data_IF_166303738242
#
_entry.id   IF_166303738242
#
_cell.length_a   1.000
_cell.length_b   1.000
_cell.length_c   1.000
_cell.angle_alpha   90.00
_cell.angle_beta   90.00
_cell.angle_gamma   90.00
#
_symmetry.space_group_name_H-M   'P 1'
#
loop_
_entity.id
_entity.type
_entity.pdbx_description
1 polymer ?
#
# COMPACT_ATOMS: atom_id res chain seq x y z
N UNK A 1 -11.92 16.02 -16.10
CA UNK A 1 -10.98 15.05 -17.63
C UNK A 1 -10.33 14.62 -16.82
N UNK A 2 -10.11 13.34 -15.82
CA UNK A 2 -8.90 12.63 -15.23
C UNK A 2 -8.06 12.15 -16.07
N UNK A 3 -7.09 13.13 -16.39
CA UNK A 3 -5.67 12.33 -16.80
C UNK A 3 -5.47 10.68 -16.40
N UNK A 4 -5.73 10.09 -17.09
CA UNK A 4 -5.16 8.74 -16.96
C UNK A 4 -3.68 8.81 -17.19
N UNK A 5 -2.77 8.64 -16.13
CA UNK A 5 -1.60 8.38 -16.23
C UNK A 5 -0.67 7.48 -17.16
N UNK A 6 -0.51 7.83 -18.00
CA UNK A 6 0.00 6.91 -19.04
C UNK A 6 1.23 6.16 -18.51
N UNK A 7 1.57 5.23 -19.08
CA UNK A 7 3.16 4.45 -18.58
C UNK A 7 4.21 5.36 -19.26
N UNK A 8 3.82 6.00 -20.50
CA UNK A 8 4.85 6.81 -20.88
C UNK A 8 5.29 8.30 -19.75
N UNK A 9 4.53 8.34 -19.10
CA UNK A 9 4.50 9.81 -18.71
C UNK A 9 5.37 9.11 -16.93
N UNK A 10 5.92 7.76 -16.54
CA UNK A 10 6.54 7.39 -15.62
C UNK A 10 8.15 7.56 -15.86
N UNK A 11 8.73 8.12 -15.11
CA UNK A 11 10.26 8.09 -14.27
C UNK A 11 10.54 7.13 -13.50
N UNK A 12 11.13 5.96 -14.27
CA UNK A 12 11.48 4.78 -13.56
C UNK A 12 13.10 4.69 -12.96
N UNK A 13 12.54 4.41 -11.99
CA UNK A 13 14.51 4.49 -11.16
C UNK A 13 14.71 3.12 -10.69
N UNK A 14 15.18 2.15 -11.66
CA UNK A 14 15.63 0.86 -11.69
C UNK A 14 16.34 0.49 -11.09
N UNK A 15 16.67 0.01 -9.55
CA UNK A 15 17.37 -0.14 -8.94
C UNK A 15 18.28 -1.78 -8.80
N UNK A 16 19.03 -2.01 -9.68
CA UNK A 16 19.21 -3.73 -10.27
C UNK A 16 20.96 -3.73 -9.80
N UNK A 17 21.90 -4.31 -9.12
CA UNK A 17 22.72 -4.13 -9.51
C UNK A 17 23.81 -5.36 -10.72
N UNK A 18 22.47 -6.64 -10.73
CA UNK A 18 23.34 -7.15 -12.24
C UNK A 18 23.03 -6.69 -13.66
N UNK A 19 24.01 -6.07 -13.91
CA UNK A 19 23.73 -5.67 -15.44
C UNK A 19 22.56 -6.84 -16.35
N UNK A 20 23.03 -7.44 -16.27
CA UNK A 20 21.81 -8.57 -17.28
C UNK A 20 20.04 -8.28 -17.11
N UNK A 21 20.00 -8.38 -15.64
CA UNK A 21 18.90 -8.39 -15.16
C UNK A 21 18.58 -6.82 -15.77
N UNK A 22 19.12 -5.53 -15.48
CA UNK A 22 18.69 -4.43 -15.39
C UNK A 22 17.81 -4.18 -17.36
N UNK A 23 18.99 -4.71 -18.08
CA UNK A 23 18.72 -4.23 -19.24
C UNK A 23 17.73 -5.31 -19.60
N UNK A 24 17.33 -6.98 -19.00
CA UNK A 24 16.09 -7.42 -19.21
C UNK A 24 14.99 -6.56 -19.20
N UNK A 25 14.91 -6.19 -17.78
CA UNK A 25 13.49 -5.66 -16.88
C UNK A 25 13.42 -4.14 -17.63
N UNK A 26 14.71 -3.41 -18.14
CA UNK A 26 14.41 -1.89 -18.69
C UNK A 26 14.03 -2.38 -20.16
N UNK A 27 13.93 -3.09 -21.26
CA UNK A 27 13.56 -4.10 -22.40
C UNK A 27 12.00 -4.07 -22.23
N UNK A 28 11.36 -4.90 -20.87
CA UNK A 28 10.12 -5.00 -20.60
C UNK A 28 9.56 -3.97 -20.47
N UNK A 29 9.65 -2.85 -19.64
CA UNK A 29 9.37 -1.36 -19.60
C UNK A 29 9.35 -0.92 -21.30
N UNK A 30 10.06 -0.47 -21.58
CA UNK A 30 10.47 0.02 -22.76
C UNK A 30 9.21 -0.57 -23.77
N UNK A 31 9.01 -1.83 -23.92
CA UNK A 31 7.66 -2.62 -24.73
C UNK A 31 6.50 -2.57 -24.04
N UNK A 32 6.41 -1.48 -22.72
CA UNK A 32 4.89 -1.87 -22.05
C UNK A 32 5.31 0.06 -22.63
N UNK A 33 6.10 0.57 -22.80
CA UNK A 33 5.58 2.16 -23.21
C UNK A 33 6.47 3.41 -22.23
N UNK A 34 7.00 2.84 -21.10
CA UNK A 34 8.30 3.47 -20.51
C UNK A 34 8.85 4.04 -21.36
N UNK A 35 8.77 5.94 -21.09
CA UNK A 35 10.17 6.18 -22.10
C UNK A 35 11.76 6.83 -21.26
N UNK A 36 11.09 6.62 -20.07
CA UNK A 36 11.97 7.47 -18.99
C UNK A 36 12.46 6.26 -17.84
N UNK A 37 13.78 5.77 -17.94
CA UNK A 37 14.12 4.45 -17.25
C UNK A 37 15.76 4.88 -17.04
N UNK A 38 16.07 5.43 -15.57
CA UNK A 38 17.47 5.49 -15.25
C UNK A 38 17.82 4.18 -14.13
N UNK A 39 18.95 3.35 -14.34
CA UNK A 39 19.21 1.90 -14.02
C UNK A 39 20.56 2.68 -12.92
N UNK A 40 20.59 2.09 -11.99
CA UNK A 40 21.37 2.21 -10.68
C UNK A 40 21.58 1.16 -9.95
N UNK A 41 22.79 0.66 -9.45
CA UNK A 41 23.07 -0.48 -9.27
C UNK A 41 23.37 -0.53 -7.25
N UNK A 42 22.96 0.05 -6.99
CA UNK A 42 23.15 0.20 -4.86
C UNK A 42 21.69 1.10 -4.83
N UNK A 43 21.31 0.86 -3.85
CA UNK A 43 20.18 2.05 -2.79
C UNK A 43 21.01 3.42 -2.53
N UNK A 44 22.10 3.05 -2.17
CA UNK A 44 22.72 4.62 -2.15
C UNK A 44 22.99 5.29 -3.11
N UNK A 45 22.40 4.86 -4.58
CA UNK A 45 22.61 5.68 -5.96
C UNK A 45 21.34 5.87 -6.04
N UNK A 46 20.19 5.44 -4.95
CA UNK A 46 18.85 5.72 -5.92
C UNK A 46 18.45 6.94 -4.62
N UNK A 47 19.09 6.20 -3.43
CA UNK A 47 18.44 7.69 -2.33
C UNK A 47 19.35 8.86 -3.21
N UNK A 48 20.41 9.09 -3.50
CA UNK A 48 21.29 10.03 -4.16
C UNK A 48 20.75 10.87 -5.23
N UNK A 49 20.15 10.21 -5.97
CA UNK A 49 19.34 10.39 -6.93
C UNK A 49 18.01 11.29 -7.14
N UNK A 50 17.12 10.53 -5.60
CA UNK A 50 16.10 11.02 -5.44
C UNK A 50 16.42 11.97 -4.60
N UNK A 51 17.43 12.47 -3.54
CA UNK A 51 17.64 14.00 -3.04
C UNK A 51 17.63 14.67 -3.94
N UNK A 52 18.18 14.42 -5.05
CA UNK A 52 18.75 15.44 -5.63
C UNK A 52 17.23 16.16 -7.03
N UNK A 53 16.55 15.39 -6.13
CA UNK A 53 14.83 16.07 -7.08
C UNK A 53 13.97 14.87 -7.54
N UNK A 54 13.31 14.67 -7.15
CA UNK A 54 12.46 13.40 -7.90
C UNK A 54 11.32 13.86 -8.79
N UNK A 55 11.72 13.53 -9.97
CA UNK A 55 10.92 14.30 -11.10
C UNK A 55 9.35 13.55 -11.00
N UNK A 56 8.36 14.38 -11.57
CA UNK A 56 6.98 13.77 -11.21
C UNK A 56 6.68 12.68 -12.05
N UNK A 57 6.09 11.57 -11.19
CA UNK A 57 5.66 10.51 -11.83
C UNK A 57 6.92 9.51 -11.91
N UNK A 58 8.09 9.46 -10.46
CA UNK A 58 8.74 8.97 -10.20
C UNK A 58 8.02 7.57 -9.58
N UNK A 59 8.72 6.54 -10.06
CA UNK A 59 8.78 4.89 -9.64
C UNK A 59 9.48 4.23 -9.14
N UNK A 60 10.19 4.14 -8.07
CA UNK A 60 11.58 3.27 -7.77
C UNK A 60 10.95 1.64 -7.97
N UNK A 61 11.67 0.81 -8.97
CA UNK A 61 11.83 -0.59 -9.00
C UNK A 61 12.95 -1.24 -8.82
N UNK A 62 12.80 -1.74 -7.54
CA UNK A 62 14.19 -2.39 -6.65
C UNK A 62 14.24 -3.97 -6.63
N UNK A 63 14.99 -4.30 -6.69
CA UNK A 63 15.37 -5.70 -6.49
C UNK A 63 16.11 -6.32 -4.59
N UNK A 64 15.24 -6.82 -4.54
CA UNK A 64 15.36 -7.08 -2.73
C UNK A 64 16.82 -7.10 -2.47
N UNK A 65 18.04 -7.95 -3.33
CA UNK A 65 19.52 -8.13 -2.60
C UNK A 65 20.35 -6.95 -3.24
N UNK A 66 20.51 -5.82 -2.55
CA UNK A 66 21.52 -4.66 -3.33
C UNK A 66 22.42 -5.09 -2.78
N UNK A 67 23.88 -4.25 -2.99
CA UNK A 67 25.32 -4.31 -2.66
C UNK A 67 25.61 -3.60 -1.57
N UNK A 68 25.01 -2.81 -1.16
CA UNK A 68 25.35 -1.75 0.34
C UNK A 68 24.07 -2.07 1.08
N UNK A 69 22.69 -1.94 0.96
CA UNK A 69 21.46 -2.36 1.72
C UNK A 69 20.73 -3.18 0.79
N UNK A 70 19.82 -4.12 1.90
CA UNK A 70 18.57 -5.01 1.81
C UNK A 70 17.77 -3.57 0.58
N UNK A 71 16.69 -3.80 -0.60
CA UNK A 71 15.76 -3.15 -0.66
C UNK A 71 14.76 -2.77 0.46
N UNK A 72 14.42 -3.89 1.33
CA UNK A 72 13.46 -3.68 2.88
C UNK A 72 14.03 -1.81 2.97
N UNK A 73 15.12 -2.46 3.19
CA UNK A 73 15.36 -1.53 3.71
C UNK A 73 15.91 -0.06 3.33
N UNK A 74 16.25 0.09 1.99
CA UNK A 74 15.70 1.02 0.86
C UNK A 74 14.30 1.61 1.20
N UNK A 75 13.26 0.87 0.53
CA UNK A 75 11.81 1.33 1.16
C UNK A 75 11.77 1.79 2.45
N UNK A 76 11.93 1.44 3.05
CA UNK A 76 11.86 1.59 4.83
C UNK A 76 12.41 3.24 5.16
N UNK A 77 13.81 3.23 4.32
CA UNK A 77 14.65 4.77 4.62
C UNK A 77 13.44 6.30 3.86
N UNK A 78 12.94 5.28 2.20
CA UNK A 78 11.97 6.38 1.75
C UNK A 78 10.82 7.08 2.56
N UNK A 79 10.04 5.95 3.23
CA UNK A 79 9.11 6.07 4.14
C UNK A 79 9.51 6.89 5.38
N UNK A 80 10.59 6.98 5.60
CA UNK A 80 11.10 7.42 6.73
C UNK A 80 10.96 9.68 6.40
N UNK A 81 10.99 9.53 5.05
CA UNK A 81 11.82 10.88 4.69
C UNK A 81 10.27 11.26 4.31
N UNK A 82 9.72 12.48 4.82
CA UNK A 82 8.70 13.31 3.83
C UNK A 82 8.94 13.56 2.69
N UNK A 83 9.87 13.73 1.99
CA UNK A 83 9.75 14.11 0.36
C UNK A 83 10.10 12.91 -0.42
N UNK A 84 10.11 11.67 0.33
CA UNK A 84 10.06 10.47 -0.94
C UNK A 84 8.95 9.79 -0.15
N UNK A 85 8.43 9.18 0.98
CA UNK A 85 7.41 8.76 0.94
C UNK A 85 6.53 8.65 0.51
N UNK A 86 5.73 9.52 -0.51
CA UNK A 86 5.14 9.69 -1.33
C UNK A 86 5.26 8.66 -2.57
N UNK A 87 6.47 8.41 -2.99
CA UNK A 87 7.33 8.04 -4.28
C UNK A 87 6.69 6.38 -4.03
N UNK A 88 6.17 5.96 -5.40
CA UNK A 88 5.77 4.42 -5.47
C UNK A 88 6.80 3.80 -5.27
N UNK A 89 6.79 2.34 -4.68
CA UNK A 89 8.26 1.35 -4.56
C UNK A 89 7.56 0.07 -4.94
N UNK A 90 8.46 -0.41 -6.03
CA UNK A 90 7.49 -1.59 -6.34
C UNK A 90 8.69 -2.67 -5.90
N UNK A 91 9.07 -3.53 -5.71
CA UNK A 91 10.31 -4.99 -5.26
C UNK A 91 9.97 -5.76 -6.46
N UNK A 92 10.85 -6.32 -6.66
CA UNK A 92 10.81 -7.08 -7.90
C UNK A 92 12.12 -8.21 -7.22
N UNK A 93 12.04 -9.30 -6.62
CA UNK A 93 12.88 -10.36 -5.60
C UNK A 93 12.27 -12.11 -6.35
N UNK A 94 13.54 -13.01 -6.29
CA UNK A 94 13.27 -14.02 -6.11
C UNK A 94 12.63 -15.25 -4.91
N UNK A 95 12.86 -14.32 -3.56
CA UNK A 95 11.90 -14.24 -2.48
C UNK A 95 10.94 -14.50 -2.24
N UNK A 96 10.20 -16.25 -1.82
CA UNK A 96 9.05 -16.67 -1.68
C UNK A 96 8.31 -16.51 -0.04
N UNK A 97 9.35 -16.27 0.43
CA UNK A 97 9.16 -16.66 1.73
C UNK A 97 8.17 -15.51 2.60
N UNK A 98 7.00 -15.83 3.24
CA UNK A 98 6.16 -14.31 3.55
C UNK A 98 6.87 -13.83 4.93
N UNK A 99 8.11 -14.67 5.92
CA UNK A 99 8.27 -13.76 6.72
C UNK A 99 9.39 -12.65 6.33
N UNK A 100 9.97 -12.79 5.09
CA UNK A 100 11.25 -12.18 4.48
C UNK A 100 10.61 -10.84 3.69
N UNK A 101 9.10 -11.26 2.95
CA UNK A 101 8.35 -10.28 2.15
C UNK A 101 7.61 -9.60 3.29
N UNK A 102 6.91 -10.19 4.30
CA UNK A 102 6.33 -9.12 5.30
C UNK A 102 6.61 -7.71 5.28
N UNK A 103 8.11 -7.86 5.88
CA UNK A 103 8.22 -6.27 6.10
C UNK A 103 8.46 -5.85 4.77
N UNK A 104 8.32 -5.80 3.74
CA UNK A 104 7.87 -5.12 2.93
C UNK A 104 6.65 -4.62 2.05
N UNK A 105 5.68 -5.92 2.63
CA UNK A 105 4.18 -5.62 2.47
C UNK A 105 4.05 -4.19 3.11
N UNK A 106 4.90 -4.34 4.93
CA UNK A 106 3.91 -3.57 5.84
C UNK A 106 4.57 -1.66 5.61
N UNK A 107 5.88 -2.14 4.78
CA UNK A 107 6.88 -0.50 4.48
C UNK A 107 6.05 0.29 3.42
N UNK A 108 4.72 -0.42 3.25
CA UNK A 108 4.27 0.51 1.92
C UNK A 108 4.51 0.23 0.54
N UNK A 109 5.34 -0.41 0.15
CA UNK A 109 5.22 -1.10 -1.08
C UNK A 109 4.02 -1.42 -1.96
N UNK A 110 4.01 -0.94 -3.24
CA UNK A 110 2.62 -0.51 -3.93
C UNK A 110 2.70 -1.74 -4.59
N UNK A 111 3.78 -2.83 -4.93
CA UNK A 111 3.61 -4.05 -5.38
C UNK A 111 5.03 -4.65 -5.05
N UNK A 112 4.86 -6.41 -5.00
CA UNK A 112 5.99 -7.20 -5.61
C UNK A 112 5.97 -8.65 -6.46
N UNK A 113 7.02 -8.43 -7.14
CA UNK A 113 7.19 -8.99 -8.40
C UNK A 113 8.08 -10.29 -8.53
N UNK A 114 7.40 -11.49 -7.88
CA UNK A 114 8.50 -12.77 -8.06
C UNK A 114 9.11 -13.10 -8.94
N UNK A 115 10.04 -13.49 -9.20
CA UNK A 115 11.06 -13.53 -10.33
C UNK A 115 10.80 -15.48 -10.19
N UNK A 116 10.93 -16.09 -11.61
CA UNK A 116 10.72 -15.30 -12.77
C UNK A 116 8.79 -14.59 -12.71
N UNK A 117 8.87 -13.30 -13.43
CA UNK A 117 7.87 -12.87 -14.05
C UNK A 117 7.97 -12.88 -15.44
N UNK A 118 6.17 -12.55 -16.26
CA UNK A 118 5.94 -11.95 -17.03
C UNK A 118 6.17 -10.72 -17.06
N UNK A 119 5.82 -10.29 -18.85
CA UNK A 119 5.55 -8.52 -18.77
C UNK A 119 3.89 -8.57 -18.29
N UNK A 120 2.67 -9.08 -18.48
CA UNK A 120 2.08 -8.79 -18.14
C UNK A 120 1.66 -8.68 -16.00
N UNK A 121 2.45 -9.41 -15.35
CA UNK A 121 2.80 -8.79 -13.87
C UNK A 121 3.95 -7.87 -14.00
N UNK A 122 4.81 -7.23 -14.70
CA UNK A 122 5.29 -5.95 -14.49
C UNK A 122 4.32 -4.83 -15.10
N UNK A 123 3.36 -5.35 -15.91
CA UNK A 123 2.66 -4.17 -16.03
C UNK A 123 1.60 -3.86 -15.22
N UNK A 124 1.05 -4.94 -14.62
CA UNK A 124 0.13 -4.65 -13.11
C UNK A 124 0.77 -3.95 -12.37
N UNK A 125 1.81 -4.56 -11.98
CA UNK A 125 2.83 -3.59 -11.09
C UNK A 125 3.13 -2.26 -10.88
N UNK A 126 2.93 -1.95 -12.32
CA UNK A 126 3.23 -0.34 -12.86
C UNK A 126 1.59 0.06 -13.04
N UNK A 127 1.15 -0.52 -13.07
CA UNK A 127 -0.65 0.19 -13.08
C UNK A 127 -0.96 0.52 -11.98
N UNK A 128 -0.81 -0.25 -10.99
CA UNK A 128 -0.70 0.11 -9.38
C UNK A 128 -0.40 1.60 -9.00
N UNK A 129 1.33 1.63 -9.19
CA UNK A 129 2.51 2.58 -9.02
C UNK A 129 1.73 3.47 -9.78
N UNK A 130 0.97 3.86 -11.04
CA UNK A 130 0.72 5.10 -11.65
C UNK A 130 -0.85 5.32 -11.07
N UNK A 131 -1.66 4.21 -10.68
CA UNK A 131 -2.60 4.22 -9.82
C UNK A 131 -2.42 4.98 -8.53
N UNK A 132 -1.49 4.90 -8.01
CA UNK A 132 -0.77 5.69 -6.68
C UNK A 132 -0.24 6.94 -6.86
N UNK A 133 0.02 7.12 -7.99
CA UNK A 133 0.42 8.67 -8.37
C UNK A 133 -0.91 9.81 -8.46
N UNK A 134 -2.00 8.74 -9.30
CA UNK A 134 -3.02 9.33 -10.03
C UNK A 134 -4.24 8.83 -9.59
N UNK A 135 -4.41 8.48 -8.44
CA UNK A 135 -5.74 7.65 -7.84
C UNK A 135 -7.35 8.20 -8.94
N UNK A 136 -7.70 7.27 -9.41
CA UNK A 136 -8.55 7.69 -10.54
C UNK A 136 -10.17 8.53 -9.79
N UNK A 137 -10.79 9.35 -10.06
CA UNK A 137 -11.41 10.23 -9.65
C UNK A 137 -13.11 9.70 -9.45
N UNK A 138 -13.52 8.61 -8.95
CA UNK A 138 -14.66 7.82 -9.37
C UNK A 138 -15.62 7.85 -7.57
N UNK A 139 -15.28 8.19 -6.93
CA UNK A 139 -15.73 8.37 -5.35
C UNK A 139 -16.65 9.59 -5.62
N UNK A 140 -18.59 9.35 -5.48
CA UNK A 140 -18.73 10.90 -5.38
C UNK A 140 -18.59 11.67 -4.32
N UNK A 141 -17.64 12.67 -4.57
CA UNK A 141 -17.09 13.55 -3.28
C UNK A 141 -18.21 13.63 -2.43
N UNK A 142 -19.08 13.91 -2.89
CA UNK A 142 -20.29 14.24 -1.54
C UNK A 142 -21.19 12.61 -0.78
N UNK A 143 -20.12 11.77 -1.53
CA UNK A 143 -20.28 10.51 -0.22
C UNK A 143 -19.46 10.27 0.92
N UNK A 144 -18.13 11.28 0.61
CA UNK A 144 -16.57 10.90 1.24
C UNK A 144 -16.85 12.36 2.68
N UNK A 145 -17.41 13.28 1.89
CA UNK A 145 -17.40 14.70 2.54
C UNK A 145 -18.25 14.56 3.96
N UNK A 146 -16.65 14.58 4.46
CA UNK A 146 -17.22 14.37 6.34
C UNK A 146 -17.06 13.14 6.69
N UNK A 147 -16.84 12.05 6.22
CA UNK A 147 -16.82 10.88 6.72
C UNK A 147 -15.36 10.90 7.57
N UNK A 148 -15.75 10.48 8.99
CA UNK A 148 -14.60 9.63 9.77
C UNK A 148 -13.89 8.46 9.60
N UNK A 149 -12.97 8.06 9.68
CA UNK A 149 -11.98 7.10 9.49
C UNK A 149 -11.63 6.71 10.30
N UNK A 150 -11.42 6.05 10.99
CA UNK A 150 -10.14 5.27 11.88
C UNK A 150 -9.37 4.32 11.46
N UNK A 151 -8.51 4.46 11.32
CA UNK A 151 -7.19 3.55 10.70
C UNK A 151 -6.12 2.92 11.66
N UNK A 152 -6.04 1.80 11.79
CA UNK A 152 -5.67 0.94 12.70
C UNK A 152 -4.94 0.06 12.46
N UNK A 153 -3.53 0.14 12.71
CA UNK A 153 -2.29 -0.70 12.09
C UNK A 153 -0.74 0.02 13.07
N UNK A 154 0.06 -1.22 13.31
CA UNK A 154 0.91 -0.99 14.44
C UNK A 154 2.43 -0.65 13.36
N UNK A 155 2.53 -0.44 11.89
CA UNK A 155 3.18 0.34 11.18
C UNK A 155 3.25 1.58 10.82
N UNK A 156 4.03 2.71 11.20
CA UNK A 156 3.70 4.11 10.97
C UNK A 156 3.47 4.31 9.41
N UNK A 157 4.55 3.36 8.90
CA UNK A 157 4.62 3.29 7.36
C UNK A 157 3.44 3.16 6.75
N UNK A 158 2.14 2.26 6.99
CA UNK A 158 1.21 1.62 6.59
C UNK A 158 0.44 2.66 6.82
N UNK A 159 -0.11 3.04 7.82
CA UNK A 159 -0.50 4.08 8.53
C UNK A 159 -0.71 5.74 7.59
N UNK A 160 0.66 5.96 7.30
CA UNK A 160 1.14 7.36 6.40
C UNK A 160 0.54 6.98 4.92
N UNK A 161 0.93 5.75 4.54
CA UNK A 161 0.21 4.91 2.97
C UNK A 161 -1.16 5.04 2.86
N UNK A 162 -1.79 4.61 3.82
CA UNK A 162 -3.57 4.45 3.89
C UNK A 162 -3.84 5.88 3.78
N UNK A 163 -3.24 6.77 5.47
CA UNK A 163 -4.42 8.14 5.32
C UNK A 163 -3.95 8.89 3.82
N UNK A 164 -2.53 9.24 3.29
CA UNK A 164 -2.46 9.80 1.80
C UNK A 164 -3.48 9.26 0.96
N UNK A 165 -4.16 7.70 0.77
CA UNK A 165 -4.28 7.44 0.07
C UNK A 165 -6.29 7.74 0.22
N UNK A 166 -6.83 8.31 0.98
CA UNK A 166 -7.57 8.52 1.90
C UNK A 166 -7.95 9.68 1.91
N UNK A 167 -7.39 10.74 1.90
CA UNK A 167 -7.02 11.81 1.70
C UNK A 167 -7.10 12.43 0.29
N UNK A 168 -6.37 11.85 -0.39
CA UNK A 168 -6.38 11.78 -1.96
C UNK A 168 -7.68 11.10 -2.18
N UNK A 169 -8.81 11.11 -1.82
CA UNK A 169 -10.08 10.34 -2.07
C UNK A 169 -11.25 11.62 -1.30
N UNK A 170 -10.20 12.37 -0.60
CA UNK A 170 -11.37 13.54 -0.02
C UNK A 170 -11.65 13.58 1.04
N UNK A 171 -11.29 12.30 2.23
CA UNK A 171 -11.51 11.98 3.05
C UNK A 171 -10.88 12.76 4.22
N UNK A 172 -10.91 13.71 5.06
CA UNK A 172 -9.96 14.65 5.80
C UNK A 172 -10.04 14.36 7.00
N UNK A 173 -11.15 13.91 7.50
CA UNK A 173 -11.68 13.59 9.16
C UNK A 173 -11.07 12.14 9.19
N UNK A 174 -9.39 11.59 9.35
CA UNK A 174 -8.67 10.38 9.58
C UNK A 174 -8.69 10.87 11.46
N UNK A 175 -8.12 9.38 11.93
CA UNK A 175 -8.12 9.13 13.42
C UNK A 175 -6.93 7.87 13.00
N UNK A 176 -5.68 7.74 14.05
CA UNK A 176 -5.03 7.00 13.84
C UNK A 176 -5.27 6.04 15.12
N UNK A 177 -5.03 5.10 15.14
CA UNK A 177 -4.38 3.98 15.98
C UNK A 177 -3.49 2.77 15.69
N UNK A 178 -3.01 2.31 17.15
CA UNK A 178 -1.26 1.70 16.37
C UNK A 178 -2.07 0.29 17.29
N UNK A 179 -3.18 -0.37 17.91
CA UNK A 179 -3.51 -1.39 17.82
C UNK A 179 -4.77 -1.45 18.23
N UNK A 180 -5.10 -2.24 18.71
CA UNK A 180 -7.00 -3.48 18.84
C UNK A 180 -7.10 -2.15 19.99
N UNK A 181 -6.49 -2.11 20.91
CA UNK A 181 -6.63 -1.64 22.71
C UNK A 181 -6.95 -0.04 22.47
N UNK A 182 -6.10 0.77 22.04
CA UNK A 182 -6.46 2.21 21.20
C UNK A 182 -7.62 2.43 20.41
N UNK A 183 -7.90 1.29 19.51
CA UNK A 183 -8.99 1.51 18.66
C UNK A 183 -9.96 1.42 19.26
N UNK A 184 -10.07 0.26 20.60
CA UNK A 184 -11.42 -0.06 21.32
C UNK A 184 -11.39 1.79 21.73
N UNK A 185 -10.46 2.60 23.00
CA UNK A 185 -10.69 3.85 23.53
C UNK A 185 -11.38 4.53 22.49
N UNK A 186 -10.86 5.09 21.41
CA UNK A 186 -11.81 5.72 20.34
C UNK A 186 -12.83 5.27 19.93
N UNK A 187 -13.08 4.27 19.63
CA UNK A 187 -14.41 3.71 19.41
C UNK A 187 -15.35 3.90 20.42
N UNK A 188 -15.02 4.20 21.64
CA UNK A 188 -16.19 4.26 22.86
C UNK A 188 -16.29 5.88 23.35
N UNK A 189 -15.67 6.67 22.41
CA UNK A 189 -15.48 8.45 22.67
C UNK A 189 -16.19 8.98 21.11
N UNK A 190 -15.58 8.10 20.01
CA UNK A 190 -16.17 8.73 19.02
C UNK A 190 -16.88 7.76 17.76
N UNK A 191 -17.78 8.99 17.05
CA UNK A 191 -18.42 7.63 16.03
C UNK A 191 -17.22 8.09 14.77
N UNK A 192 -17.67 6.62 14.08
CA UNK A 192 -16.88 6.50 12.41
C UNK A 192 -17.63 6.05 11.88
N UNK A 193 -17.43 6.10 10.68
CA UNK A 193 -18.03 6.09 9.51
C UNK A 193 -18.13 4.48 8.45
N UNK A 194 -16.04 4.56 9.00
CA UNK A 194 -15.60 3.14 8.73
C UNK A 194 -14.30 2.90 9.60
N UNK A 195 -13.79 1.73 9.77
CA UNK A 195 -13.03 1.51 10.32
C UNK A 195 -11.88 0.53 9.61
N UNK A 196 -10.74 1.10 9.00
CA UNK A 196 -9.58 -0.19 8.53
C UNK A 196 -8.40 -0.47 9.55
N UNK A 197 -8.73 -1.71 9.20
CA UNK A 197 -7.65 -2.39 10.39
C UNK A 197 -6.45 -3.48 9.86
N UNK A 198 -5.45 -3.36 10.01
CA UNK A 198 -4.42 -4.29 9.87
C UNK A 198 -5.25 -5.86 10.75
N UNK A 199 -4.80 -7.09 10.06
CA UNK A 199 -4.90 -8.26 10.86
C UNK A 199 -3.70 -8.51 12.13
N UNK A 200 -2.63 -8.15 11.55
CA UNK A 200 -1.27 -8.62 12.86
C UNK A 200 -0.84 -7.70 13.31
N UNK A 201 -1.58 -7.35 14.52
CA UNK A 201 -1.20 -6.30 15.57
C UNK A 201 -0.80 -6.37 16.96
N UNK A 202 0.14 -5.72 17.65
CA UNK A 202 0.08 -6.33 18.90
C UNK A 202 -0.82 -6.06 20.07
N UNK A 203 -1.16 -6.34 21.12
CA UNK A 203 -1.98 -6.25 22.22
C UNK A 203 -3.72 -6.59 21.58
N UNK A 204 -4.13 -6.51 20.86
CA UNK A 204 -5.39 -6.72 20.38
C UNK A 204 -4.89 -6.93 19.05
N UNK A 205 -5.11 -7.72 18.04
CA UNK A 205 -5.38 -8.34 16.69
C UNK A 205 -6.64 -8.15 16.52
N UNK A 206 -6.82 -7.57 14.57
CA UNK A 206 -7.82 -6.70 14.03
C UNK A 206 -9.20 -7.95 13.87
N UNK A 207 -8.67 -8.89 14.24
CA UNK A 207 -10.20 -10.23 14.45
C UNK A 207 -10.60 -9.96 15.55
N UNK A 208 -9.63 -9.65 16.51
CA UNK A 208 -10.69 -9.46 18.10
C UNK A 208 -10.93 -8.20 18.09
N UNK A 209 -10.52 -6.99 17.36
CA UNK A 209 -11.24 -5.81 17.28
C UNK A 209 -12.31 -6.15 16.73
N UNK A 210 -12.69 -6.34 15.45
CA UNK A 210 -13.80 -6.55 14.41
C UNK A 210 -14.83 -7.25 15.88
N UNK A 211 -14.67 -8.63 16.21
CA UNK A 211 -15.05 -9.06 17.01
C UNK A 211 -16.04 -8.23 18.21
N UNK A 212 -14.88 -7.37 18.99
CA UNK A 212 -15.29 -6.58 20.21
C UNK A 212 -16.51 -5.53 19.45
N UNK A 213 -15.90 -4.99 17.62
CA UNK A 213 -16.38 -4.01 17.75
C UNK A 213 -18.24 -4.44 17.38
N UNK A 214 -18.35 -5.74 16.65
CA UNK A 214 -19.73 -6.38 16.52
C UNK A 214 -20.58 -6.60 17.56
N UNK A 215 -19.43 -7.17 18.89
CA UNK A 215 -20.64 -7.63 20.39
C UNK A 215 -20.41 -6.64 21.40
N UNK A 216 -19.42 -5.55 21.73
CA UNK A 216 -19.89 -4.81 22.95
C UNK A 216 -19.53 -3.34 22.49
N UNK A 217 -19.23 -3.00 20.98
CA UNK A 217 -19.47 -1.28 20.93
C UNK A 217 -20.79 -1.21 20.86
N UNK A 218 -21.27 0.53 20.99
CA UNK A 218 -22.28 0.86 20.43
C UNK A 218 -22.68 1.39 18.71
N UNK A 219 -21.34 0.63 18.06
CA UNK A 219 -20.81 1.05 16.68
C UNK A 219 -20.86 -0.75 15.68
N UNK A 220 -21.90 -1.53 16.71
CA UNK A 220 -21.72 -2.51 15.80
C UNK A 220 -21.93 -3.01 14.05
N UNK A 221 -22.56 -1.75 13.94
CA UNK A 221 -22.92 -2.16 12.20
C UNK A 221 -21.71 -1.04 11.42
N UNK A 222 -20.87 -0.34 12.15
CA UNK A 222 -19.71 0.35 11.66
C UNK A 222 -19.19 -0.60 10.15
N UNK A 223 -18.87 -0.18 9.00
CA UNK A 223 -18.40 -0.91 7.83
C UNK A 223 -16.38 -1.09 8.81
N UNK A 224 -16.32 -2.19 8.49
CA UNK A 224 -15.13 -2.92 8.89
C UNK A 224 -14.37 -3.40 7.14
N UNK A 225 -13.03 -2.63 7.44
CA UNK A 225 -12.16 -3.27 6.05
C UNK A 225 -10.84 -4.09 7.07
N UNK A 226 -10.73 -4.94 6.49
CA UNK A 226 -9.51 -5.76 6.66
C UNK A 226 -8.23 -5.29 5.94
N UNK A 227 -7.78 -4.71 6.05
CA UNK A 227 -6.05 -4.70 5.26
C UNK A 227 -4.65 -5.49 5.85
N UNK A 228 -4.44 -6.62 5.43
CA UNK A 228 -3.93 -7.88 5.61
C UNK A 228 -3.03 -8.34 4.87
N UNK A 229 -1.53 -8.76 4.99
CA UNK A 229 -0.61 -9.69 4.72
C UNK A 229 -0.62 -10.92 4.53
N UNK A 230 -1.88 -11.09 5.72
CA UNK A 230 -1.78 -12.69 6.04
C UNK A 230 -2.43 -13.59 4.42
N UNK A 231 -1.91 -15.06 4.44
CA UNK A 231 -2.12 -15.93 3.67
C UNK A 231 -3.08 -17.09 3.89
N UNK A 232 -2.93 -17.01 5.25
CA UNK A 232 -3.81 -18.28 6.21
C UNK A 232 -5.32 -18.46 5.78
N UNK A 233 -5.60 -19.19 4.38
CA UNK A 233 -7.41 -19.68 4.59
C UNK A 233 -8.47 -19.75 5.84
N UNK A 234 -7.58 -20.59 6.48
CA UNK A 234 -8.39 -20.87 7.88
C UNK A 234 -8.16 -19.17 8.75
N UNK A 235 -7.24 -18.68 8.66
CA UNK A 235 -7.58 -17.02 9.34
C UNK A 235 -8.33 -15.92 8.72
N UNK A 236 -8.31 -15.68 7.45
CA UNK A 236 -9.12 -15.41 6.36
C UNK A 236 -10.63 -15.74 6.53
N UNK A 237 -11.16 -16.94 6.69
CA UNK A 237 -12.35 -17.25 6.88
C UNK A 237 -12.85 -17.13 8.53
N UNK A 238 -11.75 -16.66 9.46
CA UNK A 238 -12.14 -16.99 10.99
C UNK A 238 -12.24 -15.23 10.96
N UNK A 239 -12.10 -14.45 10.22
CA UNK A 239 -12.53 -12.63 9.90
C UNK A 239 -13.22 -12.43 9.54
N UNK A 240 -13.55 -13.58 8.46
CA UNK A 240 -14.86 -13.55 7.89
C UNK A 240 -16.16 -13.71 8.73
N UNK A 241 -16.01 -14.15 9.07
CA UNK A 241 -16.98 -14.69 10.31
C UNK A 241 -16.97 -13.77 11.51
N UNK A 242 -15.76 -13.38 11.81
CA UNK A 242 -15.76 -12.45 12.66
C UNK A 242 -16.53 -10.93 12.37
N UNK A 243 -16.92 -11.13 10.96
CA UNK A 243 -18.46 -9.89 10.93
C UNK A 243 -17.49 -8.77 9.95
N UNK A 244 -16.02 -8.87 9.57
CA UNK A 244 -15.39 -7.91 8.68
C UNK A 244 -16.44 -7.70 7.22
N UNK A 245 -16.46 -6.31 7.20
CA UNK A 245 -17.38 -5.62 5.56
C UNK A 245 -16.65 -6.06 4.66
N UNK A 246 -15.20 -6.48 4.41
CA UNK A 246 -14.35 -6.67 3.35
C UNK A 246 -12.84 -6.97 3.53
N UNK A 247 -12.22 -7.37 3.02
CA UNK A 247 -10.46 -7.58 3.23
C UNK A 247 -10.13 -7.39 1.97
N UNK A 248 -8.92 -6.76 2.43
CA UNK A 248 -7.83 -6.35 1.21
C UNK A 248 -6.57 -7.23 1.58
N UNK A 249 -6.05 -7.27 0.29
CA UNK A 249 -4.02 -7.78 0.24
C UNK A 249 -3.42 -6.87 0.47
N UNK A 250 -2.68 -7.07 1.42
CA UNK A 250 -1.17 -5.82 1.12
C UNK A 250 -0.04 -6.27 -0.02
N UNK A 251 0.82 -5.97 -0.66
CA UNK A 251 0.25 -4.43 -1.18
C UNK A 251 -1.06 -3.98 -1.33
N UNK A 252 -1.59 -3.02 -1.23
CA UNK A 252 -2.72 -2.59 -1.56
C UNK A 252 -3.09 -1.50 -2.62
N UNK A 253 -3.92 -1.80 -3.67
CA UNK A 253 -3.91 -1.10 -4.91
C UNK A 253 -4.96 0.14 -4.63
N UNK A 254 -4.70 1.67 -4.68
CA UNK A 254 -5.91 2.49 -4.28
C UNK A 254 -7.28 2.90 -4.87
N UNK A 255 -7.03 1.39 -6.20
CA UNK A 255 -8.52 1.47 -6.80
C UNK A 255 -9.19 -0.05 -6.12
N UNK A 256 -8.31 -0.56 -5.75
CA UNK A 256 -9.01 -1.69 -4.89
C UNK A 256 -9.75 -1.16 -3.36
N UNK A 257 -9.02 -0.46 -2.78
CA UNK A 257 -9.27 0.27 -1.23
C UNK A 257 -10.87 1.44 -1.54
N UNK A 258 -10.31 1.83 -2.75
CA UNK A 258 -11.84 2.83 -2.82
C UNK A 258 -12.82 1.67 -3.72
N UNK A 259 -12.96 0.81 -4.29
CA UNK A 259 -13.53 -0.06 -4.76
C UNK A 259 -14.74 -0.70 -3.36
N UNK A 260 -13.57 -1.32 -2.43
CA UNK A 260 -14.45 -2.00 -0.86
C UNK A 260 -14.68 -0.74 -0.23
N UNK A 261 -14.54 0.74 0.21
CA UNK A 261 -14.74 1.20 0.51
C UNK A 261 -16.54 1.92 -0.05
N UNK A 262 -16.62 2.17 -1.62
CA UNK A 262 -17.50 2.22 -1.92
C UNK A 262 -19.19 1.09 -1.76
N UNK A 263 -18.05 -0.40 -1.64
CA UNK A 263 -18.91 -1.52 -1.48
C UNK A 263 -19.78 -1.63 -0.01
N UNK A 264 -18.53 -1.25 1.07
CA UNK A 264 -18.89 -1.19 2.65
C UNK A 264 -19.78 0.16 2.76
N UNK A 265 -20.08 1.22 1.70
CA UNK A 265 -21.12 2.45 2.42
C UNK A 265 -22.38 2.01 1.49
N UNK A 266 -22.98 1.14 0.49
CA UNK A 266 -23.87 1.14 -0.06
C UNK A 266 -24.80 -0.30 0.50
N UNK A 267 -24.05 -0.75 1.59
CA UNK A 267 -24.72 -1.87 2.51
C UNK A 267 -25.41 -1.57 3.77
#
# INVERSE_FOLDING_TARGET
MALTTSLADLAILLVEPSHMQATLVSRMLEHQGVCHIQVLASANEALAALSEGAAEGTVVISSLYLPDMPGTDLVMAMREDEALEAIPFILISSETRPQVLEPIRQSGACSIVNKPFTEQQLSRALFAAADYLNPPADLDLAEVEGMRVLIVDDSLASRHHLRRMLEELGIERITEAVDGKQAVALLADTMFDLVITDYNMPEMDGRELTEYIRTQSWQAEVPVLMVTSEQNMGRLAAVERAGVSAICDKPFEAGNIRRLISDALTR
#
